data_IF_387954835731
#
_entry.id   IF_387954835731
#
_cell.length_a   1.000
_cell.length_b   1.000
_cell.length_c   1.000
_cell.angle_alpha   90.00
_cell.angle_beta   90.00
_cell.angle_gamma   90.00
#
_symmetry.space_group_name_H-M   'P 1'
#
loop_
_entity.id
_entity.type
_entity.pdbx_description
1 polymer ?
#
# COMPACT_ATOMS: atom_id res chain seq x y z
N UNK A 1 -17.02 -1.85 -3.80
CA UNK A 1 -16.29 -1.97 -2.11
C UNK A 1 -15.07 -3.18 -2.97
N UNK A 2 -13.74 -2.81 -2.56
CA UNK A 2 -12.69 -3.45 -1.94
C UNK A 2 -12.46 -4.24 -1.56
N UNK A 3 -12.37 -5.56 -1.78
CA UNK A 3 -12.12 -6.97 -0.54
C UNK A 3 -10.31 -6.95 -0.69
N UNK A 4 -9.49 -6.83 0.26
CA UNK A 4 -8.18 -7.45 0.13
C UNK A 4 -7.63 -8.39 0.53
N UNK A 5 -7.82 -9.76 0.07
CA UNK A 5 -7.12 -10.85 0.27
C UNK A 5 -5.97 -11.01 0.37
N UNK A 6 -5.61 -12.31 1.17
CA UNK A 6 -4.10 -11.79 0.94
C UNK A 6 -3.17 -12.98 0.30
N UNK A 7 -3.98 -13.53 -0.17
CA UNK A 7 -3.43 -14.11 -2.14
C UNK A 7 -2.85 -13.12 -2.80
N UNK A 8 -3.74 -11.99 -2.85
CA UNK A 8 -3.15 -11.01 -3.52
C UNK A 8 -2.22 -10.09 -3.65
N UNK A 9 -1.58 -10.36 -2.75
CA UNK A 9 -0.16 -9.51 -1.81
C UNK A 9 0.59 -9.96 -2.54
N UNK A 10 1.51 -9.26 -3.42
CA UNK A 10 2.92 -9.39 -4.04
C UNK A 10 4.05 -8.81 -3.10
N UNK A 11 3.83 -7.33 -2.79
CA UNK A 11 4.63 -6.95 -2.12
C UNK A 11 4.52 -5.81 -0.63
N UNK A 12 4.86 -6.20 0.43
CA UNK A 12 4.77 -5.06 1.25
C UNK A 12 5.27 -4.56 2.51
N UNK A 13 5.59 -3.55 3.05
CA UNK A 13 6.15 -3.16 4.29
C UNK A 13 5.50 -2.47 5.39
N UNK A 14 5.76 -2.49 6.52
CA UNK A 14 4.76 -2.13 8.02
C UNK A 14 5.85 -1.58 8.43
N UNK A 15 5.56 -0.88 9.90
CA UNK A 15 6.23 -0.78 10.77
C UNK A 15 5.64 0.18 11.80
N UNK A 16 5.37 -0.14 13.11
CA UNK A 16 4.78 0.31 14.21
C UNK A 16 5.54 1.38 15.02
N UNK A 17 4.44 2.48 14.66
CA UNK A 17 5.39 3.83 15.59
C UNK A 17 4.98 4.01 16.97
N UNK A 18 5.83 3.94 17.84
CA UNK A 18 5.46 3.87 19.39
C UNK A 18 4.74 5.51 19.82
N UNK A 19 3.80 5.65 20.30
CA UNK A 19 3.21 6.49 20.98
C UNK A 19 2.48 7.34 19.83
N UNK A 20 2.29 6.63 18.37
CA UNK A 20 1.83 7.49 17.28
C UNK A 20 -0.24 7.44 17.25
N UNK A 21 -0.75 6.82 18.37
CA UNK A 21 -2.46 6.52 18.66
C UNK A 21 -2.87 8.10 18.12
N UNK A 22 -4.19 8.12 17.50
CA UNK A 22 -4.82 9.25 16.73
C UNK A 22 -4.27 10.05 15.76
N UNK A 23 -2.78 9.44 15.03
CA UNK A 23 -2.47 10.28 14.36
C UNK A 23 -1.84 9.78 12.47
N UNK A 24 -2.81 8.38 12.50
CA UNK A 24 -3.60 8.22 11.43
C UNK A 24 -3.96 8.88 10.24
N UNK A 25 -4.65 10.13 10.48
CA UNK A 25 -4.79 11.03 9.58
C UNK A 25 -4.01 12.10 8.92
N UNK A 26 -2.69 11.87 9.93
CA UNK A 26 -1.37 13.01 9.65
C UNK A 26 -0.62 11.77 8.26
N UNK A 27 -0.65 10.62 8.67
CA UNK A 27 0.00 9.71 7.81
C UNK A 27 -0.37 10.06 6.29
N UNK A 28 -1.82 9.65 6.37
CA UNK A 28 -2.27 9.69 4.88
C UNK A 28 -2.33 10.85 4.47
N UNK A 29 -2.43 11.91 4.68
CA UNK A 29 -2.46 13.42 4.16
C UNK A 29 -0.60 13.71 3.76
N UNK A 30 -0.50 13.40 4.62
CA UNK A 30 1.19 13.44 3.76
C UNK A 30 1.90 12.62 3.07
N UNK A 31 1.01 10.98 3.13
CA UNK A 31 1.69 10.82 2.16
C UNK A 31 1.34 10.64 1.29
N UNK A 32 -0.12 11.20 0.68
CA UNK A 32 -0.86 12.22 -0.12
C UNK A 32 -0.28 12.78 -1.19
N UNK A 33 0.28 13.79 0.40
CA UNK A 33 1.23 15.25 -0.25
C UNK A 33 2.50 14.80 -0.88
N UNK A 34 3.20 14.00 -0.51
CA UNK A 34 4.51 13.41 -0.35
C UNK A 34 4.59 12.52 -2.48
N UNK A 35 3.09 11.77 -2.74
CA UNK A 35 3.41 11.52 -3.53
C UNK A 35 2.68 12.30 -4.95
N UNK A 36 1.44 13.23 -4.64
CA UNK A 36 1.58 14.47 -5.35
C UNK A 36 2.77 15.44 -5.68
N UNK A 37 3.63 15.47 -4.57
CA UNK A 37 4.78 16.41 -5.02
C UNK A 37 6.32 15.38 -5.58
N UNK A 38 5.74 14.52 -6.01
CA UNK A 38 6.56 13.77 -6.97
C UNK A 38 6.54 13.69 -8.55
N UNK A 39 5.56 14.33 -8.97
CA UNK A 39 4.90 14.94 -9.83
C UNK A 39 5.09 13.55 -11.06
N UNK A 40 4.67 11.94 -9.97
CA UNK A 40 4.39 11.54 -11.10
C UNK A 40 3.76 11.01 -12.01
N UNK A 41 3.93 10.74 -13.24
CA UNK A 41 2.92 11.29 -14.17
C UNK A 41 1.06 10.73 -14.42
N UNK A 42 1.19 9.90 -14.19
CA UNK A 42 -0.67 9.19 -13.75
C UNK A 42 -0.90 8.69 -12.65
N UNK A 43 -0.21 8.61 -11.15
CA UNK A 43 -0.49 8.33 -10.31
C UNK A 43 -2.04 9.25 -9.37
N UNK A 44 -2.84 7.62 -9.15
CA UNK A 44 -4.25 8.66 -8.75
C UNK A 44 -4.35 7.74 -7.05
N UNK A 45 -4.38 8.70 -6.49
CA UNK A 45 -4.77 8.50 -4.99
C UNK A 45 -6.09 8.54 -4.40
N UNK A 46 -6.87 7.64 -4.02
CA UNK A 46 -8.27 7.76 -3.40
C UNK A 46 -8.64 7.35 -1.97
N UNK A 47 -8.68 8.05 -0.70
CA UNK A 47 -9.10 7.08 0.22
C UNK A 47 -10.80 6.58 0.62
N UNK A 48 -10.62 5.29 1.02
CA UNK A 48 -11.85 4.59 0.96
C UNK A 48 -11.75 3.43 2.09
N UNK A 49 -12.69 3.46 2.54
CA UNK A 49 -13.13 2.41 3.97
C UNK A 49 -13.30 0.94 3.44
N UNK A 50 -12.39 0.15 3.74
CA UNK A 50 -12.42 -1.29 2.88
C UNK A 50 -12.84 -2.37 4.40
N UNK A 51 -13.57 -3.77 3.93
CA UNK A 51 -13.94 -4.47 4.88
C UNK A 51 -12.64 -5.75 4.26
N UNK A 52 -12.19 -6.43 5.52
CA UNK A 52 -11.48 -7.57 5.03
C UNK A 52 -12.13 -8.25 3.82
N UNK A 53 -13.84 -8.91 4.08
CA UNK A 53 -14.40 -9.89 3.53
C UNK A 53 -15.67 -9.83 3.07
N UNK A 54 -16.29 -9.88 2.04
CA UNK A 54 -17.56 -9.76 1.68
C UNK A 54 -18.44 -10.04 2.74
N UNK A 55 -18.57 -11.22 3.71
CA UNK A 55 -18.88 -11.64 5.35
C UNK A 55 -18.38 -10.31 6.27
N UNK A 56 -17.40 -10.15 6.04
CA UNK A 56 -17.06 -9.03 6.75
C UNK A 56 -17.33 -7.88 6.89
N UNK A 57 -18.11 -7.41 5.60
CA UNK A 57 -19.09 -6.27 5.47
C UNK A 57 -20.16 -6.04 6.29
N UNK A 58 -20.83 -7.30 6.95
CA UNK A 58 -22.01 -6.43 7.51
C UNK A 58 -21.83 -6.94 9.19
N UNK A 59 -20.28 -7.58 9.65
CA UNK A 59 -19.90 -7.96 11.33
C UNK A 59 -18.72 -7.20 11.56
N UNK A 60 -18.15 -7.27 10.39
CA UNK A 60 -16.59 -7.03 10.30
C UNK A 60 -15.98 -5.80 10.61
N UNK A 61 -14.98 -4.77 11.41
CA UNK A 61 -14.57 -3.56 11.35
C UNK A 61 -14.09 -3.02 9.86
N UNK A 62 -14.33 -2.39 9.80
CA UNK A 62 -14.13 -1.28 8.21
C UNK A 62 -12.85 -0.43 8.86
N UNK A 63 -11.88 -0.53 7.21
CA UNK A 63 -10.45 0.19 8.12
C UNK A 63 -10.35 1.19 6.83
N UNK A 64 -10.02 2.59 7.34
CA UNK A 64 -9.51 3.66 6.39
C UNK A 64 -8.50 2.95 5.52
N UNK A 65 -8.03 3.03 4.09
CA UNK A 65 -7.06 2.88 3.27
C UNK A 65 -6.76 3.84 2.39
N UNK A 66 -5.62 4.52 2.19
CA UNK A 66 -5.39 5.06 0.86
C UNK A 66 -5.02 4.26 -0.17
N UNK A 67 -5.61 4.40 -1.08
CA UNK A 67 -5.33 3.40 -2.37
C UNK A 67 -4.72 4.33 -3.54
N UNK A 68 -3.61 4.03 -4.10
CA UNK A 68 -2.90 4.34 -5.09
C UNK A 68 -2.74 3.46 -6.14
N UNK A 69 -3.54 4.11 -7.57
CA UNK A 69 -3.42 3.63 -8.71
C UNK A 69 -2.07 4.37 -9.76
N UNK A 70 -1.99 3.37 -10.72
CA UNK A 70 -1.62 3.66 -11.99
C UNK A 70 -2.65 3.30 -12.95
N UNK A 71 -3.06 3.82 -13.99
CA UNK A 71 -4.14 3.26 -14.92
C UNK A 71 -2.95 2.45 -16.15
N UNK A 72 -2.31 2.68 -16.16
CA UNK A 72 -0.58 2.05 -17.11
C UNK A 72 -0.86 0.93 -16.65
N UNK A 73 -0.82 0.73 -15.45
CA UNK A 73 0.23 -0.16 -14.53
C UNK A 73 -1.48 -1.29 -13.91
N UNK A 74 -2.43 -1.31 -14.71
CA UNK A 74 -3.72 -2.02 -14.30
C UNK A 74 -3.37 -3.15 -14.61
N UNK A 75 -3.53 -4.46 -13.71
CA UNK A 75 -4.40 -4.10 -12.46
C UNK A 75 -3.77 -4.41 -11.01
N UNK A 76 -2.36 -3.61 -11.21
CA UNK A 76 -1.41 -3.61 -9.76
C UNK A 76 -2.41 -2.24 -9.22
N UNK A 77 -2.23 -2.48 -7.99
CA UNK A 77 -2.53 -1.27 -6.93
C UNK A 77 -2.06 -1.43 -5.53
N UNK A 78 -1.74 -0.27 -4.86
CA UNK A 78 -1.14 0.12 -3.46
C UNK A 78 -2.04 0.34 -2.68
N UNK A 79 -2.07 -0.35 -1.21
CA UNK A 79 -2.95 0.18 -0.60
C UNK A 79 -2.46 0.47 0.70
N UNK A 80 -2.57 1.79 1.37
CA UNK A 80 -1.74 2.23 2.44
C UNK A 80 -2.42 2.13 3.15
N UNK A 81 -2.69 1.74 4.75
CA UNK A 81 -3.04 0.87 5.35
C UNK A 81 -2.16 1.63 7.15
N UNK A 82 -3.23 2.38 7.62
CA UNK A 82 -3.04 2.95 9.00
C UNK A 82 -3.92 3.03 10.47
N UNK A 83 -3.70 2.19 11.00
CA UNK A 83 -4.50 1.98 12.21
C UNK A 83 -3.62 2.25 13.53
N UNK A 84 -4.94 2.51 14.59
CA UNK A 84 -3.88 2.69 16.16
C UNK A 84 -4.10 1.25 16.78
N UNK A 85 -2.98 0.82 17.43
CA UNK A 85 -2.76 -0.35 18.09
C UNK A 85 -2.35 -0.19 19.20
N UNK A 86 -3.09 0.09 20.50
CA UNK A 86 -3.00 0.63 21.76
C UNK A 86 -2.78 1.76 21.06
N UNK A 87 -1.30 2.42 22.61
CA UNK A 87 -0.92 3.56 22.35
C UNK A 87 -0.16 3.84 20.93
N UNK A 88 0.21 2.91 20.27
CA UNK A 88 1.23 2.71 18.65
C UNK A 88 0.52 3.26 17.67
N UNK A 89 0.85 3.00 16.40
CA UNK A 89 0.34 3.11 15.60
C UNK A 89 0.73 2.44 14.42
N UNK A 90 0.28 1.36 14.08
CA UNK A 90 0.54 0.57 12.62
C UNK A 90 0.33 1.29 11.24
N UNK A 91 1.42 1.53 11.03
CA UNK A 91 1.59 1.76 9.15
C UNK A 91 2.36 0.76 8.25
N UNK A 92 1.52 0.48 7.42
CA UNK A 92 1.75 -0.38 6.08
C UNK A 92 1.51 -0.67 4.56
N UNK A 93 2.13 -0.80 4.03
CA UNK A 93 1.89 -0.58 2.67
C UNK A 93 1.65 -2.19 1.91
N UNK A 94 0.55 -2.27 1.07
CA UNK A 94 0.68 -3.92 0.32
C UNK A 94 0.36 -3.33 -1.12
N UNK A 95 1.38 -4.12 -1.94
CA UNK A 95 1.28 -3.75 -3.28
C UNK A 95 0.53 -5.34 -3.62
N UNK A 96 -0.19 -5.35 -4.45
CA UNK A 96 -2.11 -6.35 -4.98
C UNK A 96 -2.05 -6.21 -6.28
N UNK A 97 -2.10 -7.35 -6.75
CA UNK A 97 -2.37 -8.16 -7.98
C UNK A 97 -4.11 -7.91 -8.16
N UNK A 98 -4.86 -7.30 -8.85
CA UNK A 98 -6.53 -7.29 -9.18
C UNK A 98 -6.95 -7.64 -10.31
N UNK A 99 -7.16 -8.23 -10.86
CA UNK A 99 -7.53 -8.32 -12.16
C UNK A 99 -8.94 -8.15 -12.40
N UNK A 100 -9.40 -7.69 -13.43
CA UNK A 100 -10.90 -6.97 -13.26
C UNK A 100 -11.87 -8.87 -13.30
N UNK A 101 -12.82 -8.23 -12.38
CA UNK A 101 -14.06 -9.85 -12.31
C UNK A 101 -14.00 -10.32 -13.69
N UNK A 102 -13.94 -10.29 -15.08
CA UNK A 102 -14.18 -10.70 -16.23
C UNK A 102 -12.64 -11.57 -16.38
N UNK A 103 -11.43 -10.86 -16.25
CA UNK A 103 -10.14 -11.34 -15.96
C UNK A 103 -9.84 -12.45 -15.22
N UNK A 104 -10.39 -11.99 -13.60
CA UNK A 104 -10.65 -13.24 -12.61
C UNK A 104 -11.40 -14.46 -12.77
N UNK A 105 -12.66 -14.37 -13.39
CA UNK A 105 -13.34 -15.93 -13.61
C UNK A 105 -12.69 -16.76 -14.54
N UNK A 106 -11.30 -15.91 -15.54
CA UNK A 106 -10.46 -16.77 -16.18
C UNK A 106 -9.61 -16.97 -15.42
N UNK A 107 -8.83 -16.75 -14.33
CA UNK A 107 -7.67 -16.70 -13.28
C UNK A 107 -8.18 -18.19 -12.07
N UNK A 108 -9.63 -18.18 -12.28
CA UNK A 108 -9.26 -19.23 -11.16
C UNK A 108 -8.28 -20.76 -10.59
N UNK A 109 -7.18 -20.55 -12.01
CA UNK A 109 -5.97 -21.66 -11.92
C UNK A 109 -4.75 -20.52 -11.76
N UNK A 110 -4.64 -19.76 -11.34
CA UNK A 110 -3.38 -18.89 -11.34
C UNK A 110 -2.79 -18.31 -10.29
N UNK A 111 -1.95 -19.11 -9.93
CA UNK A 111 -0.65 -18.58 -9.12
C UNK A 111 -0.12 -16.97 -8.53
N UNK A 112 0.17 -16.25 -7.55
CA UNK A 112 1.21 -15.16 -7.72
C UNK A 112 2.44 -15.19 -8.75
N UNK A 113 2.97 -15.94 -8.31
CA UNK A 113 3.89 -16.13 -9.76
C UNK A 113 3.94 -15.65 -11.32
N UNK A 114 2.83 -16.05 -11.75
CA UNK A 114 2.19 -15.71 -12.71
C UNK A 114 1.74 -14.32 -13.50
N UNK A 115 1.42 -13.56 -12.04
CA UNK A 115 1.19 -12.44 -12.43
C UNK A 115 2.07 -11.24 -12.51
N UNK A 116 3.28 -11.63 -12.43
CA UNK A 116 4.75 -10.88 -12.98
C UNK A 116 4.87 -11.31 -14.10
N UNK A 117 4.90 -12.84 -14.43
CA UNK A 117 5.58 -13.67 -15.78
C UNK A 117 4.56 -12.65 -16.93
N UNK A 118 3.62 -12.00 -16.61
CA UNK A 118 2.82 -11.59 -18.17
C UNK A 118 3.94 -9.85 -18.17
N UNK A 119 4.18 -9.13 -17.40
CA UNK A 119 4.69 -8.12 -17.69
C UNK A 119 6.37 -8.14 -18.44
N UNK A 120 6.12 -7.24 -19.90
CA UNK A 120 7.35 -6.69 -20.59
C UNK A 120 8.41 -6.17 -19.42
N UNK A 121 9.69 -5.60 -19.76
CA UNK A 121 10.83 -4.89 -19.06
C UNK A 121 10.88 -3.57 -19.00
N UNK A 122 9.93 -3.26 -19.74
CA UNK A 122 9.50 -1.41 -19.15
C UNK A 122 8.16 -1.25 -18.47
N UNK A 123 7.16 -2.58 -18.58
CA UNK A 123 6.33 -2.29 -17.57
C UNK A 123 6.71 -2.88 -16.14
N UNK A 124 7.43 -3.51 -15.98
CA UNK A 124 8.49 -3.81 -15.02
C UNK A 124 9.26 -2.44 -14.00
N UNK A 125 9.77 -2.25 -15.24
CA UNK A 125 10.54 -0.53 -14.96
C UNK A 125 9.88 0.36 -14.54
N UNK A 126 8.72 0.58 -15.18
CA UNK A 126 7.66 1.29 -14.70
C UNK A 126 6.57 1.09 -12.83
N UNK A 127 6.32 -0.53 -13.06
CA UNK A 127 5.88 -1.17 -12.17
C UNK A 127 6.77 -0.82 -10.31
N UNK A 128 8.11 -1.18 -10.69
CA UNK A 128 9.22 -0.85 -9.59
C UNK A 128 9.17 0.82 -9.05
N UNK A 129 9.14 1.60 -10.27
CA UNK A 129 9.13 3.28 -9.87
C UNK A 129 7.81 3.76 -8.99
N UNK A 130 6.72 2.69 -9.86
CA UNK A 130 5.90 3.11 -8.92
C UNK A 130 5.63 2.70 -7.57
N UNK A 131 5.88 1.57 -7.54
CA UNK A 131 6.06 1.34 -6.27
C UNK A 131 7.02 2.35 -5.43
N UNK A 132 8.30 2.46 -5.80
CA UNK A 132 9.23 3.27 -5.39
C UNK A 132 8.59 4.22 -4.81
N UNK A 133 8.20 5.26 -5.60
CA UNK A 133 6.85 6.18 -5.15
C UNK A 133 6.43 6.35 -4.18
N UNK A 134 5.55 5.19 -3.97
CA UNK A 134 4.48 5.16 -2.92
C UNK A 134 5.47 4.98 -1.73
N UNK A 135 6.17 3.74 -1.25
CA UNK A 135 6.91 3.20 -0.92
C UNK A 135 7.89 4.74 0.30
N UNK A 136 9.00 5.33 -0.69
CA UNK A 136 9.36 6.64 -0.25
C UNK A 136 8.13 7.38 0.36
N UNK A 137 7.35 7.76 -0.25
CA UNK A 137 6.48 8.78 -0.19
C UNK A 137 5.81 8.44 1.49
N UNK A 138 5.21 7.12 1.57
CA UNK A 138 4.81 6.35 3.04
C UNK A 138 6.27 6.42 4.21
N UNK A 139 7.25 6.19 4.23
CA UNK A 139 8.69 6.46 4.60
C UNK A 139 8.54 7.82 5.20
N UNK A 140 8.59 8.75 4.06
CA UNK A 140 8.52 10.12 4.37
C UNK A 140 7.48 10.70 5.47
N UNK A 141 6.48 10.47 5.39
CA UNK A 141 5.32 10.50 6.21
C UNK A 141 5.70 9.75 7.55
N UNK A 142 6.09 8.37 7.38
CA UNK A 142 6.38 7.92 9.11
C UNK A 142 7.29 8.35 9.82
N UNK A 143 8.47 8.73 8.69
CA UNK A 143 9.80 9.49 9.18
C UNK A 143 9.87 10.89 10.18
N UNK A 144 8.72 11.50 9.61
CA UNK A 144 7.91 12.95 9.62
C UNK A 144 7.46 12.80 10.74
N UNK A 145 6.46 12.00 11.24
CA UNK A 145 5.57 11.79 12.85
C UNK A 145 6.77 11.05 13.57
N UNK A 146 7.73 10.08 13.57
CA UNK A 146 8.75 9.71 14.22
C UNK A 146 9.76 11.03 14.81
N UNK A 147 9.97 11.81 14.12
CA UNK A 147 10.40 13.16 14.19
C UNK A 147 9.95 13.95 15.36
N UNK A 148 8.56 14.30 15.33
CA UNK A 148 7.35 14.80 15.82
C UNK A 148 6.97 14.41 16.87
N UNK A 149 7.24 13.09 17.47
CA UNK A 149 7.43 11.95 18.76
C UNK A 149 8.58 12.12 18.88
N UNK A 150 9.77 12.63 18.73
CA UNK A 150 10.79 12.75 19.38
C UNK A 150 11.80 10.98 19.40
N UNK A 151 11.22 10.34 17.87
CA UNK A 151 11.70 9.06 18.03
C UNK A 151 12.76 9.00 16.93
N UNK A 152 13.44 8.36 16.74
CA UNK A 152 14.70 8.03 15.56
C UNK A 152 14.65 7.40 14.76
N UNK A 153 14.48 7.92 13.57
CA UNK A 153 13.67 7.28 12.60
C UNK A 153 15.42 6.72 11.51
N UNK A 154 16.27 6.36 12.42
CA UNK A 154 16.75 4.84 12.00
C UNK A 154 16.63 4.20 12.06
N UNK A 155 15.77 3.57 12.96
CA UNK A 155 14.92 2.22 13.68
C UNK A 155 14.00 1.45 12.66
N UNK A 156 13.82 2.66 11.69
CA UNK A 156 12.81 2.63 10.44
C UNK A 156 13.00 0.76 9.29
N UNK A 157 13.30 -0.65 9.75
CA UNK A 157 12.94 -1.37 8.64
C UNK A 157 12.76 -0.78 7.15
N UNK A 158 13.70 -0.23 6.29
CA UNK A 158 13.30 0.19 4.74
C UNK A 158 12.92 -0.49 4.33
N UNK A 159 13.69 -1.94 4.28
CA UNK A 159 13.01 -2.98 3.03
C UNK A 159 11.83 -3.52 3.43
N UNK A 160 11.45 -3.35 2.05
CA UNK A 160 10.23 -4.12 1.80
C UNK A 160 9.87 -5.99 1.63
N UNK A 161 9.28 -6.06 2.17
CA UNK A 161 8.64 -7.71 1.96
C UNK A 161 8.55 -8.42 0.67
N UNK A 162 8.69 -8.86 -0.27
CA UNK A 162 8.18 -9.57 -1.49
C UNK A 162 8.84 -9.41 -2.51
N UNK A 163 8.76 -9.28 -4.01
CA UNK A 163 9.50 -9.62 -4.89
C UNK A 163 9.99 -8.56 -5.31
N UNK A 164 9.78 -7.26 -5.09
CA UNK A 164 10.16 -6.50 -5.56
C UNK A 164 11.73 -5.68 -4.59
N UNK A 165 11.47 -5.98 -3.87
CA UNK A 165 12.36 -5.79 -2.21
C UNK A 165 12.98 -4.09 -2.41
N UNK A 166 12.10 -3.07 -2.41
CA UNK A 166 12.19 -1.93 -2.09
C UNK A 166 12.59 -1.53 -1.29
N UNK A 167 14.05 -0.36 -1.49
CA UNK A 167 14.50 0.59 -0.29
C UNK A 167 14.82 1.81 -0.32
#
# INVERSE_FOLDING_TARGET
MAIVTKEQVIDSWGMLIENGQGKSNEIFQDTEDFIKGSKAPSLRTKKEKMAPSVVGSILGTKRDFLIVRDPSLSPYQIFVGVRDYGDNLDVSWYLTYRPSFFKALLSLFRSSAFALSELDLFEQADLRAYVTVCHHSTLKAAEKLMQGLNQDPSKIDRKSKGFLGIS
#
